data_IF_776328328125
#
_entry.id   IF_776328328125
#
_cell.length_a   1.000
_cell.length_b   1.000
_cell.length_c   1.000
_cell.angle_alpha   90.00
_cell.angle_beta   90.00
_cell.angle_gamma   90.00
#
_symmetry.space_group_name_H-M   'P 1'
#
loop_
_entity.id
_entity.type
_entity.pdbx_description
1 polymer ?
#
# COMPACT_ATOMS: atom_id res chain seq x y z
N UNK A 1 27.24 5.24 -11.20
CA UNK A 1 26.78 4.30 -10.93
C UNK A 1 26.56 5.04 -9.65
N UNK A 2 25.02 5.26 -9.33
CA UNK A 2 24.22 5.72 -8.43
C UNK A 2 25.01 4.86 -7.06
N UNK A 3 24.49 5.69 -5.63
CA UNK A 3 24.55 4.86 -4.59
C UNK A 3 23.12 4.48 -4.57
N UNK A 4 23.60 2.89 -4.26
CA UNK A 4 22.74 1.46 -4.27
C UNK A 4 21.61 1.45 -3.30
N UNK A 5 22.80 1.81 -1.97
CA UNK A 5 22.25 1.54 -0.42
C UNK A 5 21.13 3.19 -0.60
N UNK A 6 21.08 4.02 -1.25
CA UNK A 6 20.51 5.05 -1.15
C UNK A 6 19.01 5.33 -2.19
N UNK A 7 19.16 4.47 -3.23
CA UNK A 7 18.15 3.72 -4.14
C UNK A 7 17.58 2.68 -2.95
N UNK A 8 17.81 1.84 -1.86
CA UNK A 8 16.89 0.89 -1.40
C UNK A 8 16.64 2.03 0.05
N UNK A 9 17.09 3.02 0.23
CA UNK A 9 16.43 3.82 1.02
C UNK A 9 15.17 4.21 0.78
N UNK A 10 15.15 4.70 -0.35
CA UNK A 10 13.76 5.31 -0.86
C UNK A 10 12.79 3.79 -1.20
N UNK A 11 13.36 2.61 -1.94
CA UNK A 11 12.66 1.67 -1.45
C UNK A 11 12.43 1.25 -0.73
N UNK A 12 12.23 1.52 0.80
CA UNK A 12 11.81 0.79 1.60
C UNK A 12 11.13 1.86 2.49
N UNK A 13 10.41 3.02 1.83
CA UNK A 13 9.63 4.20 2.19
C UNK A 13 8.31 3.31 1.77
N UNK A 14 8.18 2.52 0.92
CA UNK A 14 6.81 2.10 0.04
C UNK A 14 5.78 1.54 1.27
N UNK A 15 5.18 1.42 1.35
CA UNK A 15 3.47 0.90 1.83
C UNK A 15 3.90 -1.03 2.11
N UNK A 16 3.56 -1.20 2.90
CA UNK A 16 2.89 -2.82 3.14
C UNK A 16 1.95 -3.53 3.63
N UNK A 17 1.46 -4.09 3.50
CA UNK A 17 0.36 -4.98 4.62
C UNK A 17 0.97 -5.04 5.84
N UNK A 18 -0.48 -4.58 6.91
CA UNK A 18 0.17 -4.10 8.42
C UNK A 18 1.68 -3.02 8.51
N UNK A 19 2.57 -3.01 7.48
CA UNK A 19 3.53 -2.85 7.71
C UNK A 19 4.87 -3.37 8.13
N UNK A 20 4.08 -4.50 7.67
CA UNK A 20 5.47 -5.47 7.88
C UNK A 20 6.80 -5.83 7.41
N UNK A 21 7.09 -4.79 6.15
CA UNK A 21 7.99 -4.29 5.20
C UNK A 21 8.68 -5.96 4.96
N UNK A 22 7.94 -6.79 4.31
CA UNK A 22 8.77 -8.21 4.19
C UNK A 22 9.49 -8.29 3.16
N UNK A 23 10.53 -7.20 2.68
CA UNK A 23 11.50 -7.57 1.87
C UNK A 23 13.28 -7.50 2.76
N UNK A 24 13.51 -7.87 1.36
CA UNK A 24 15.30 -8.24 1.52
C UNK A 24 16.01 -7.49 0.73
N UNK A 25 16.67 -6.86 0.39
CA UNK A 25 17.86 -6.18 -0.68
C UNK A 25 19.26 -7.46 -0.97
N UNK A 26 19.21 -7.60 -2.29
CA UNK A 26 20.72 -7.78 -2.16
C UNK A 26 21.31 -6.58 -3.54
N UNK A 27 22.35 -6.03 -3.37
CA UNK A 27 23.18 -4.83 -4.14
C UNK A 27 24.10 -5.92 -4.65
N UNK A 28 24.25 -5.70 -6.10
CA UNK A 28 25.87 -6.26 -6.40
C UNK A 28 25.92 -4.44 -7.49
N UNK A 29 27.09 -4.57 -8.59
CA UNK A 29 27.57 -3.85 -9.02
C UNK A 29 26.30 -3.25 -9.52
N UNK A 30 25.44 -3.39 -10.51
CA UNK A 30 24.74 -2.46 -11.45
C UNK A 30 23.28 -3.22 -11.24
N UNK A 31 23.17 -3.97 -10.29
CA UNK A 31 21.82 -4.79 -9.70
C UNK A 31 21.58 -4.62 -8.66
N UNK A 32 20.37 -4.46 -8.34
CA UNK A 32 19.57 -4.54 -6.77
C UNK A 32 18.37 -5.98 -7.16
N UNK A 33 18.23 -6.70 -6.25
CA UNK A 33 17.67 -7.92 -6.23
C UNK A 33 16.54 -7.64 -4.86
N UNK A 34 15.63 -7.83 -5.18
CA UNK A 34 14.51 -7.39 -3.92
C UNK A 34 13.40 -8.86 -3.66
N UNK A 35 14.21 -9.83 -2.82
CA UNK A 35 13.20 -10.66 -2.06
C UNK A 35 12.35 -10.92 -1.37
N UNK A 36 11.61 -11.96 -1.30
CA UNK A 36 10.28 -11.91 -0.30
C UNK A 36 10.66 -12.02 1.16
N UNK A 37 10.52 -11.29 2.45
CA UNK A 37 11.08 -11.88 3.49
C UNK A 37 9.33 -12.99 3.52
N UNK A 38 9.51 -14.01 3.93
CA UNK A 38 8.73 -14.80 4.50
C UNK A 38 8.26 -14.95 5.61
N UNK A 39 9.38 -14.77 6.58
CA UNK A 39 9.27 -14.60 7.79
C UNK A 39 8.39 -13.51 8.38
N UNK A 40 8.27 -12.32 7.58
CA UNK A 40 7.49 -11.09 7.88
C UNK A 40 6.20 -11.40 7.32
N UNK A 41 5.62 -12.87 6.73
CA UNK A 41 4.13 -12.88 5.95
C UNK A 41 3.26 -12.76 6.66
N UNK A 42 1.93 -11.98 6.31
CA UNK A 42 0.59 -12.24 7.20
C UNK A 42 -0.46 -13.51 6.43
N UNK A 43 0.16 -14.85 7.21
CA UNK A 43 -0.72 -16.54 6.63
C UNK A 43 -1.91 -15.81 7.29
N UNK A 44 -2.42 -15.35 7.74
CA UNK A 44 -3.79 -15.56 8.64
C UNK A 44 -5.14 -14.17 7.47
N UNK A 45 -4.18 -13.15 7.59
CA UNK A 45 -5.06 -11.84 6.47
C UNK A 45 -4.90 -12.05 4.99
N UNK A 46 -3.52 -12.44 4.68
CA UNK A 46 -2.65 -12.92 3.08
C UNK A 46 -1.98 -14.37 3.23
N UNK A 47 -3.40 -15.41 2.98
CA UNK A 47 -2.74 -16.66 3.22
C UNK A 47 -2.02 -16.93 1.70
N UNK A 48 -2.39 -16.18 0.61
CA UNK A 48 -1.24 -16.45 -0.54
C UNK A 48 -0.10 -15.45 -0.93
N UNK A 49 0.30 -15.15 0.00
CA UNK A 49 1.26 -14.35 0.19
C UNK A 49 1.04 -12.70 -1.50
N UNK A 50 -0.18 -12.44 -1.05
CA UNK A 50 -0.85 -11.65 -2.27
C UNK A 50 -0.41 -10.26 -2.51
N UNK A 51 -0.75 -9.99 -0.55
CA UNK A 51 -0.02 -8.39 -0.25
C UNK A 51 1.12 -8.33 -0.28
N UNK A 52 1.93 -9.52 0.39
CA UNK A 52 3.19 -9.73 0.27
C UNK A 52 3.88 -9.61 -0.75
N UNK A 53 3.61 -9.85 -1.95
CA UNK A 53 3.95 -9.33 -3.36
C UNK A 53 3.57 -8.01 -3.73
N UNK A 54 2.55 -8.07 -3.82
CA UNK A 54 2.16 -6.06 -4.07
C UNK A 54 2.88 -5.09 -2.97
N UNK A 55 3.43 -5.52 -1.64
CA UNK A 55 3.77 -4.66 -1.38
C UNK A 55 5.52 -4.80 -1.85
N UNK A 56 6.08 -5.65 -2.35
CA UNK A 56 7.09 -5.75 -3.05
C UNK A 56 7.44 -4.75 -4.33
N UNK A 57 6.13 -5.35 -5.08
CA UNK A 57 5.73 -4.15 -6.23
C UNK A 57 5.86 -2.23 -6.33
N UNK A 58 5.73 -2.15 -5.09
CA UNK A 58 5.45 -0.92 -4.34
C UNK A 58 6.81 -0.63 -4.10
N UNK A 59 7.93 -1.06 -3.14
CA UNK A 59 8.97 -1.14 -3.36
C UNK A 59 9.71 -0.80 -4.48
N UNK A 60 9.64 -2.00 -5.49
CA UNK A 60 10.18 -1.79 -6.44
C UNK A 60 9.25 -0.35 -6.98
N UNK A 61 8.77 0.21 -7.15
CA UNK A 61 8.67 1.11 -7.69
C UNK A 61 9.11 2.26 -7.26
N UNK A 62 9.48 2.29 -6.03
CA UNK A 62 9.68 3.75 -5.60
C UNK A 62 11.25 3.89 -5.68
N UNK A 63 11.85 2.48 -6.05
CA UNK A 63 13.16 2.18 -6.10
C UNK A 63 13.47 2.89 -8.05
N UNK A 64 12.89 2.12 -8.67
CA UNK A 64 12.64 2.86 -10.15
C UNK A 64 12.54 4.42 -10.57
N UNK A 65 11.92 5.10 -9.36
CA UNK A 65 11.44 6.31 -9.53
C UNK A 65 12.35 7.41 -8.98
N UNK A 66 13.50 6.13 -8.16
CA UNK A 66 14.54 6.97 -7.47
C UNK A 66 15.79 7.03 -8.28
N UNK A 67 16.00 5.81 -8.78
CA UNK A 67 17.05 5.53 -9.72
C UNK A 67 16.65 6.68 -11.42
N UNK A 68 15.92 6.75 -11.54
CA UNK A 68 15.37 7.82 -12.39
C UNK A 68 15.31 8.80 -12.30
N UNK A 69 15.23 9.46 -11.36
CA UNK A 69 15.30 10.99 -10.49
C UNK A 69 16.84 10.98 -10.59
N UNK A 70 17.65 9.97 -10.35
CA UNK A 70 19.20 10.02 -10.54
C UNK A 70 19.43 9.71 -11.88
N UNK A 71 18.69 9.86 -12.55
CA UNK A 71 19.57 9.66 -14.00
C UNK A 71 20.16 8.41 -14.60
N UNK A 72 19.57 7.55 -14.18
CA UNK A 72 19.35 6.05 -14.08
C UNK A 72 18.42 5.50 -14.92
N UNK A 73 18.52 4.64 -16.13
CA UNK A 73 17.50 3.56 -15.99
C UNK A 73 17.68 2.48 -15.35
N UNK A 74 15.75 2.03 -14.91
CA UNK A 74 15.96 0.70 -14.13
C UNK A 74 15.44 -0.10 -14.76
N UNK A 75 15.64 -1.33 -15.17
CA UNK A 75 15.38 -2.13 -16.02
C UNK A 75 15.01 -3.36 -15.50
N UNK A 76 13.62 -3.87 -15.01
CA UNK A 76 13.01 -5.02 -14.45
C UNK A 76 13.42 -6.69 -14.98
N UNK A 77 13.70 -7.34 -14.44
CA UNK A 77 13.69 -8.94 -14.89
C UNK A 77 13.33 -9.67 -13.92
N UNK A 78 12.14 -9.94 -13.70
CA UNK A 78 11.81 -11.16 -12.83
C UNK A 78 12.19 -12.15 -13.22
N UNK A 79 12.41 -12.94 -11.37
CA UNK A 79 13.54 -14.06 -11.49
C UNK A 79 12.22 -14.90 -10.49
N UNK A 80 11.51 -16.06 -11.03
CA UNK A 80 10.30 -16.55 -10.25
C UNK A 80 10.87 -18.05 -9.48
N UNK A 81 12.15 -17.99 -9.75
CA UNK A 81 12.80 -19.31 -9.01
C UNK A 81 12.60 -19.18 -7.23
N UNK A 82 12.84 -17.94 -6.73
CA UNK A 82 12.57 -17.76 -5.70
C UNK A 82 11.43 -17.08 -5.49
N UNK A 83 10.97 -16.40 -6.52
CA UNK A 83 9.79 -14.90 -5.97
C UNK A 83 10.74 -13.86 -6.30
N UNK A 84 11.97 -13.53 -6.66
CA UNK A 84 12.94 -12.59 -6.45
C UNK A 84 12.67 -12.13 -7.70
N UNK A 85 12.50 -9.80 -7.32
CA UNK A 85 12.58 -9.40 -8.60
C UNK A 85 14.11 -8.67 -8.55
N UNK A 86 14.61 -9.04 -10.09
CA UNK A 86 15.95 -8.39 -10.21
C UNK A 86 15.79 -7.04 -10.82
N UNK A 87 16.63 -5.69 -10.93
CA UNK A 87 16.72 -4.64 -11.45
C UNK A 87 17.83 -4.29 -11.78
N UNK A 88 17.86 -4.03 -13.02
CA UNK A 88 19.57 -4.03 -13.11
C UNK A 88 19.52 -2.01 -13.57
N UNK A 89 20.36 -1.06 -12.91
CA UNK A 89 20.51 0.07 -13.38
C UNK A 89 22.13 0.45 -13.93
N UNK A 90 21.41 1.41 -14.94
CA UNK A 90 22.19 1.26 -16.02
C UNK A 90 22.58 2.82 -16.26
N UNK A 91 23.12 3.70 -16.94
CA UNK A 91 23.32 5.47 -17.42
C UNK A 91 22.42 5.24 -17.77
N UNK A 92 21.29 6.39 -18.19
CA UNK A 92 20.61 6.72 -19.03
C UNK A 92 21.22 7.73 -20.16
N UNK A 93 22.51 7.33 -20.60
CA UNK A 93 23.10 7.78 -21.51
C UNK A 93 22.48 7.89 -22.87
N UNK A 94 22.34 9.37 -23.52
CA UNK A 94 22.09 9.74 -24.61
C UNK A 94 20.09 9.31 -25.02
N UNK A 95 19.68 9.36 -23.47
CA UNK A 95 18.09 9.43 -23.05
C UNK A 95 18.05 11.05 -23.02
N UNK A 96 17.46 11.94 -24.09
CA UNK A 96 16.84 13.57 -23.95
C UNK A 96 16.23 13.33 -22.55
N UNK A 97 15.91 14.04 -21.48
CA UNK A 97 15.14 14.33 -20.51
C UNK A 97 13.94 13.97 -20.91
N UNK A 98 12.88 13.09 -20.56
CA UNK A 98 11.93 12.70 -21.02
C UNK A 98 11.31 14.07 -20.98
N UNK A 99 10.38 14.63 -21.64
CA UNK A 99 9.22 15.04 -21.84
C UNK A 99 8.72 15.57 -20.10
N UNK A 100 8.81 14.00 -19.72
CA UNK A 100 8.37 13.82 -18.09
C UNK A 100 9.63 14.05 -16.91
N UNK A 101 10.24 14.74 -17.04
CA UNK A 101 10.92 14.82 -15.81
C UNK A 101 10.69 15.87 -14.68
N UNK A 102 9.44 16.79 -15.11
CA UNK A 102 9.14 17.33 -13.84
C UNK A 102 7.87 16.17 -13.55
N UNK A 103 7.48 15.50 -13.77
CA UNK A 103 6.61 14.32 -13.47
C UNK A 103 7.08 13.48 -12.51
N UNK A 104 8.56 12.92 -12.91
CA UNK A 104 8.97 12.19 -12.30
C UNK A 104 9.84 12.98 -10.82
N UNK A 105 10.32 14.12 -11.20
CA UNK A 105 10.62 14.74 -9.88
C UNK A 105 9.31 14.90 -8.86
N UNK A 106 8.39 15.16 -8.85
CA UNK A 106 7.09 15.23 -8.57
C UNK A 106 6.84 13.87 -7.75
N UNK A 107 6.60 12.91 -8.23
CA UNK A 107 6.49 11.55 -7.95
C UNK A 107 7.87 10.72 -7.03
N UNK A 108 8.81 11.35 -7.22
CA UNK A 108 9.91 11.50 -6.48
C UNK A 108 9.95 11.66 -4.72
N UNK A 109 9.56 13.52 -4.77
CA UNK A 109 9.34 14.21 -3.52
C UNK A 109 8.52 13.62 -3.03
N UNK A 110 7.48 12.81 -3.65
CA UNK A 110 6.23 12.64 -2.81
C UNK A 110 6.45 10.91 -2.26
N UNK A 111 7.88 10.06 -2.33
CA UNK A 111 8.13 9.41 -1.87
C UNK A 111 8.14 9.46 -0.31
N UNK A 112 8.87 10.38 0.33
CA UNK A 112 9.46 10.71 1.57
C UNK A 112 8.26 11.28 2.15
N UNK A 113 6.70 11.62 1.82
CA UNK A 113 5.77 12.19 2.60
C UNK A 113 4.25 11.67 2.34
N UNK A 114 4.43 10.37 0.98
CA UNK A 114 3.38 9.44 1.09
C UNK A 114 2.65 8.80 2.80
N UNK A 115 2.27 8.84 3.05
CA UNK A 115 1.29 8.09 3.92
C UNK A 115 -0.34 7.46 3.82
N UNK A 116 -0.13 6.87 4.59
CA UNK A 116 -1.72 5.84 4.65
C UNK A 116 -2.67 7.08 5.62
N UNK A 117 -3.58 7.89 4.99
CA UNK A 117 -4.00 8.70 6.18
C UNK A 117 -5.19 8.27 6.41
N UNK A 118 -5.47 7.45 7.60
CA UNK A 118 -6.69 7.00 8.55
C UNK A 118 -7.32 8.01 9.17
N UNK A 119 -7.62 8.95 8.99
CA UNK A 119 -8.40 9.93 9.37
C UNK A 119 -9.50 9.93 8.74
N UNK A 120 -10.77 10.72 9.42
CA UNK A 120 -12.14 11.06 8.78
C UNK A 120 -11.26 12.29 7.66
N UNK A 121 -12.30 12.29 6.39
CA UNK A 121 -11.90 13.17 5.74
C UNK A 121 -12.70 14.36 5.20
N UNK A 122 -12.46 15.95 5.24
CA UNK A 122 -12.97 16.89 4.83
C UNK A 122 -13.99 17.03 4.25
N UNK A 123 -14.48 15.47 3.14
CA UNK A 123 -15.83 15.65 2.48
C UNK A 123 -15.41 16.38 1.15
N UNK A 124 -14.77 17.55 0.89
CA UNK A 124 -14.16 18.18 -0.33
C UNK A 124 -14.52 16.98 -1.46
N UNK A 125 -14.54 17.95 -2.51
CA UNK A 125 -14.37 17.07 -3.91
C UNK A 125 -13.30 16.80 -4.25
N UNK A 126 -12.69 16.34 -4.87
CA UNK A 126 -11.10 16.16 -5.77
C UNK A 126 -11.66 16.77 -6.90
N UNK A 127 -10.90 17.51 -7.55
CA UNK A 127 -11.06 18.45 -9.00
C UNK A 127 -11.36 17.51 -9.92
N UNK A 128 -11.66 17.35 -11.11
CA UNK A 128 -11.73 16.86 -12.22
C UNK A 128 -10.48 16.41 -12.58
N UNK A 129 -10.09 17.49 -12.98
CA UNK A 129 -8.25 17.72 -13.83
C UNK A 129 -7.26 16.46 -12.70
N UNK A 130 -7.40 16.35 -11.20
CA UNK A 130 -6.92 15.69 -10.40
C UNK A 130 -7.22 14.29 -10.64
N UNK A 131 -8.48 14.07 -11.08
CA UNK A 131 -9.13 12.78 -11.01
C UNK A 131 -8.75 11.81 -12.28
N UNK A 132 -8.60 12.85 -13.27
CA UNK A 132 -8.22 12.80 -14.67
C UNK A 132 -6.73 12.58 -14.62
N UNK A 133 -5.92 13.39 -14.24
CA UNK A 133 -4.46 13.08 -14.05
C UNK A 133 -4.33 11.59 -13.52
N UNK A 134 -5.21 11.20 -12.50
CA UNK A 134 -4.91 10.09 -11.84
C UNK A 134 -5.12 9.06 -12.50
N UNK A 135 -6.52 9.08 -13.34
CA UNK A 135 -6.59 8.38 -14.53
C UNK A 135 -5.77 7.70 -15.77
N UNK A 136 -5.14 8.68 -16.18
CA UNK A 136 -4.11 8.78 -17.33
C UNK A 136 -3.13 8.12 -17.07
N UNK A 137 -2.54 7.82 -15.45
CA UNK A 137 -1.66 7.21 -15.11
C UNK A 137 -1.00 6.32 -15.80
N UNK A 138 0.10 5.58 -16.26
CA UNK A 138 0.37 4.80 -17.27
C UNK A 138 0.88 3.61 -15.88
N UNK A 139 -0.38 2.47 -16.20
CA UNK A 139 -0.07 1.60 -15.22
C UNK A 139 0.41 0.50 -15.29
N UNK A 140 0.85 -0.89 -14.90
CA UNK A 140 2.17 -1.94 -15.76
C UNK A 140 0.59 -2.36 -16.15
N UNK A 141 1.08 -3.41 -17.03
CA UNK A 141 0.56 -4.46 -18.00
C UNK A 141 -0.34 -5.69 -17.17
N UNK A 142 -1.61 -5.10 -17.86
CA UNK A 142 -2.39 -6.04 -16.77
C UNK A 142 -3.20 -5.35 -15.64
N UNK A 143 -3.00 -4.35 -15.29
CA UNK A 143 -3.26 -3.16 -14.38
C UNK A 143 -4.30 -2.61 -14.70
N UNK A 144 -5.53 -2.25 -13.73
CA UNK A 144 -6.59 -1.33 -14.53
C UNK A 144 -6.82 -0.10 -12.90
N UNK A 145 -7.64 0.66 -13.26
CA UNK A 145 -7.87 1.84 -11.79
C UNK A 145 -9.08 2.23 -12.43
N UNK A 146 -10.02 2.05 -11.24
CA UNK A 146 -11.43 2.34 -11.06
C UNK A 146 -12.02 3.26 -9.97
N UNK A 147 -12.29 4.44 -10.24
CA UNK A 147 -12.81 5.37 -9.37
C UNK A 147 -14.37 5.20 -9.05
N UNK A 148 -14.86 5.11 -7.90
CA UNK A 148 -16.42 4.85 -7.39
C UNK A 148 -16.58 6.12 -6.54
N UNK A 149 -17.51 6.92 -7.19
CA UNK A 149 -17.99 8.45 -6.42
C UNK A 149 -19.75 8.27 -6.54
N UNK A 150 -20.29 6.99 -7.17
CA UNK A 150 -21.76 6.98 -7.16
C UNK A 150 -21.90 6.50 -5.73
N UNK A 151 -22.74 7.37 -5.17
CA UNK A 151 -23.40 6.85 -3.83
C UNK A 151 -23.91 6.03 -3.41
N UNK A 152 -24.82 4.92 -4.54
CA UNK A 152 -25.42 3.86 -4.26
C UNK A 152 -24.45 2.71 -3.76
N UNK A 153 -23.62 2.78 -4.77
CA UNK A 153 -21.85 1.75 -5.53
C UNK A 153 -21.56 2.10 -3.97
N UNK A 154 -21.28 3.12 -3.45
CA UNK A 154 -20.34 3.57 -2.09
C UNK A 154 -20.87 3.09 -0.97
N UNK A 155 -22.40 2.92 -1.17
CA UNK A 155 -23.17 2.66 0.46
C UNK A 155 -22.89 1.15 0.02
N UNK A 156 -22.97 0.40 -0.53
CA UNK A 156 -22.77 -1.32 -1.00
C UNK A 156 -21.39 -1.72 -0.70
N UNK A 157 -20.31 -1.08 -1.37
CA UNK A 157 -18.99 -0.96 -0.60
C UNK A 157 -19.02 -1.10 0.91
N UNK A 158 -19.44 0.11 1.67
CA UNK A 158 -19.48 -0.05 3.16
C UNK A 158 -20.27 -1.46 3.71
N UNK A 159 -21.34 -1.52 2.95
CA UNK A 159 -21.73 -3.26 3.50
C UNK A 159 -20.82 -4.02 3.16
N UNK A 160 -19.83 -3.90 2.32
CA UNK A 160 -18.65 -5.22 2.05
C UNK A 160 -18.14 -5.04 3.20
N UNK A 161 -17.13 -3.71 3.73
CA UNK A 161 -16.43 -3.34 4.60
C UNK A 161 -17.09 -3.82 5.65
N UNK A 162 -18.38 -3.67 6.27
CA UNK A 162 -18.74 -4.47 7.40
C UNK A 162 -18.98 -5.74 7.48
N UNK A 163 -19.23 -6.40 6.39
CA UNK A 163 -19.41 -8.15 6.49
C UNK A 163 -17.65 -8.29 6.58
N UNK A 164 -16.81 -7.73 5.74
CA UNK A 164 -14.99 -8.29 6.27
C UNK A 164 -14.86 -8.13 7.54
N UNK A 165 -14.95 -6.85 8.02
CA UNK A 165 -15.06 -6.66 9.43
C UNK A 165 -15.60 -7.53 10.40
N UNK A 166 -16.81 -7.65 10.70
CA UNK A 166 -17.00 -9.09 10.93
C UNK A 166 -16.95 -10.68 10.99
N UNK A 167 -16.20 -11.15 9.81
CA UNK A 167 -15.63 -11.78 9.55
C UNK A 167 -14.06 -12.26 9.94
N UNK A 168 -13.20 -10.85 9.67
CA UNK A 168 -12.04 -10.91 10.26
C UNK A 168 -12.35 -10.51 12.10
N UNK A 169 -12.61 -9.74 12.33
CA UNK A 169 -12.18 -9.88 13.71
C UNK A 169 -13.44 -10.90 15.00
N UNK A 170 -14.45 -11.82 14.26
CA UNK A 170 -14.75 -13.02 14.66
C UNK A 170 -13.73 -14.02 14.72
N UNK A 171 -12.63 -14.00 13.88
CA UNK A 171 -11.10 -15.08 13.84
C UNK A 171 -10.38 -14.68 15.13
N UNK A 172 -10.47 -15.62 15.50
CA UNK A 172 -9.22 -15.81 16.62
C UNK A 172 -7.88 -15.79 16.10
N UNK A 173 -7.27 -16.33 15.06
CA UNK A 173 -5.77 -16.34 14.50
C UNK A 173 -5.94 -15.23 13.71
N UNK A 174 -6.91 -14.70 12.76
CA UNK A 174 -7.10 -12.81 11.91
C UNK A 174 -6.37 -12.27 13.87
N UNK A 175 -7.26 -11.83 15.03
CA UNK A 175 -6.90 -11.17 15.86
C UNK A 175 -5.64 -11.38 16.44
N UNK A 176 -5.19 -12.53 16.90
CA UNK A 176 -3.69 -12.68 17.17
C UNK A 176 -2.83 -12.04 16.06
N UNK A 177 -3.05 -12.03 14.97
CA UNK A 177 -1.82 -12.27 13.70
C UNK A 177 -2.03 -10.17 13.82
N UNK A 178 -3.06 -9.78 14.13
CA UNK A 178 -3.38 -8.21 13.86
C UNK A 178 -2.49 -7.66 15.13
N UNK A 179 -2.96 -8.04 16.72
CA UNK A 179 -2.15 -8.25 18.05
C UNK A 179 -0.49 -8.23 17.48
N UNK A 180 -0.91 -8.78 17.29
CA UNK A 180 1.10 -9.27 16.89
C UNK A 180 2.08 -8.07 15.98
N UNK A 181 1.00 -7.21 14.86
CA UNK A 181 1.68 -6.57 14.47
C UNK A 181 1.00 -4.87 14.99
N UNK A 182 0.38 -5.28 16.10
CA UNK A 182 0.42 -3.55 16.79
C UNK A 182 1.58 -3.32 17.76
N UNK A 183 1.82 -1.76 17.75
CA UNK A 183 2.66 -1.26 18.38
C UNK A 183 2.66 -0.04 19.16
N UNK A 184 1.62 -0.49 20.63
CA UNK A 184 0.66 0.05 21.12
C UNK A 184 2.03 1.29 21.95
N UNK A 185 2.78 1.53 22.13
CA UNK A 185 3.43 3.04 22.63
C UNK A 185 4.30 3.38 21.53
N UNK A 186 5.28 4.22 21.95
CA UNK A 186 6.42 4.82 20.89
C UNK A 186 7.44 3.72 21.27
N UNK A 187 8.04 3.34 22.50
CA UNK A 187 9.01 2.42 22.95
C UNK A 187 8.93 1.11 21.88
N UNK A 188 7.70 0.56 21.95
CA UNK A 188 7.59 -0.38 20.77
C UNK A 188 7.88 -0.05 19.50
N UNK A 189 7.13 1.16 18.88
CA UNK A 189 7.56 1.70 17.50
C UNK A 189 9.07 1.94 17.13
N UNK A 190 9.65 2.79 18.01
CA UNK A 190 11.08 2.93 17.99
C UNK A 190 11.78 1.43 18.11
N UNK A 191 11.67 0.54 18.41
CA UNK A 191 12.34 -0.65 18.51
C UNK A 191 11.93 -1.13 17.80
N UNK A 192 10.85 -1.80 17.23
CA UNK A 192 10.62 -2.74 16.25
C UNK A 192 10.66 -1.89 14.46
N UNK A 193 10.05 -0.81 14.76
CA UNK A 193 10.05 0.38 13.79
C UNK A 193 9.39 -0.12 12.05
N UNK A 194 8.37 -0.99 12.99
CA UNK A 194 7.69 -1.66 11.88
C UNK A 194 6.12 -2.21 12.42
N UNK A 195 5.03 -2.35 12.02
CA UNK A 195 3.88 -2.92 12.28
C UNK A 195 3.01 -1.61 12.24
N UNK A 196 1.88 -1.52 12.80
CA UNK A 196 0.54 -0.16 12.96
C UNK A 196 0.99 0.48 14.43
N UNK A 197 1.67 1.64 14.46
CA UNK A 197 1.67 1.89 15.72
C UNK A 197 0.64 3.35 15.98
N UNK A 198 0.78 3.26 17.08
CA UNK A 198 -0.35 4.15 17.75
C UNK A 198 -0.73 5.61 17.05
N UNK A 199 0.59 6.16 17.05
CA UNK A 199 1.05 7.46 16.28
C UNK A 199 0.12 7.64 15.02
N UNK A 200 0.77 6.21 14.47
CA UNK A 200 0.57 6.62 12.77
C UNK A 200 -1.08 5.97 12.27
N UNK A 201 -1.45 5.45 13.20
CA UNK A 201 -2.89 4.83 13.21
C UNK A 201 -3.76 5.95 14.41
N UNK A 202 -3.50 6.99 14.92
CA UNK A 202 -4.49 7.95 15.80
C UNK A 202 -4.67 7.32 16.81
N UNK A 203 -4.59 6.06 17.80
CA UNK A 203 -4.94 4.93 18.87
C UNK A 203 -4.45 5.71 19.98
N UNK A 204 -4.73 5.77 20.83
CA UNK A 204 -4.23 6.22 22.35
C UNK A 204 -2.97 5.27 22.79
N UNK A 205 -1.77 5.96 23.14
CA UNK A 205 -0.77 5.16 23.44
C UNK A 205 -0.88 4.33 24.98
N UNK A 206 -0.58 3.10 24.90
CA UNK A 206 -0.50 2.02 26.19
C UNK A 206 -0.12 1.12 26.33
N UNK A 207 0.46 0.10 27.63
CA UNK A 207 1.33 -0.64 28.03
C UNK A 207 0.48 -1.58 27.11
N UNK A 208 1.65 -3.01 26.15
CA UNK A 208 1.24 -3.65 25.56
C UNK A 208 0.32 -4.35 26.20
N UNK A 209 -0.04 -5.24 28.18
CA UNK A 209 -0.69 -5.61 28.36
C UNK A 209 -2.04 -4.95 28.26
N UNK A 210 -2.34 -3.95 28.48
CA UNK A 210 -3.54 -2.99 28.94
C UNK A 210 -4.00 -3.24 27.36
N UNK A 211 -3.21 -2.47 26.45
CA UNK A 211 -3.88 -2.86 24.57
C UNK A 211 -4.35 -4.05 24.48
N UNK A 212 -3.74 -5.04 24.99
CA UNK A 212 -4.28 -6.24 24.43
C UNK A 212 -5.34 -6.86 25.21
N UNK A 213 -5.77 -6.47 25.83
CA UNK A 213 -6.78 -6.44 26.63
C UNK A 213 -7.65 -5.57 26.43
N UNK A 214 -7.92 -4.78 26.06
CA UNK A 214 -8.77 -3.74 25.47
C UNK A 214 -8.81 -4.33 24.13
N UNK A 215 -7.98 -4.66 23.34
CA UNK A 215 -8.10 -5.18 22.00
C UNK A 215 -9.26 -6.44 22.08
N UNK A 216 -9.17 -7.06 23.09
CA UNK A 216 -9.60 -8.75 23.13
C UNK A 216 -11.16 -8.28 23.36
N UNK A 217 -10.98 -7.32 24.32
CA UNK A 217 -12.80 -6.96 24.55
C UNK A 217 -13.06 -5.63 24.71
N UNK A 218 -12.97 -4.88 23.95
CA UNK A 218 -13.32 -3.49 23.03
C UNK A 218 -13.06 -3.50 21.37
N UNK A 219 -12.26 -4.18 21.01
CA UNK A 219 -11.90 -4.21 19.37
C UNK A 219 -13.55 -4.83 18.84
N UNK A 220 -13.95 -4.45 18.52
CA UNK A 220 -15.61 -5.52 18.10
C UNK A 220 -15.82 -4.99 16.93
N UNK A 221 -16.17 -5.65 15.76
CA UNK A 221 -16.61 -4.97 14.95
C UNK A 221 -17.79 -4.39 14.58
N UNK A 222 -18.60 -4.09 15.18
CA UNK A 222 -19.78 -2.62 15.37
C UNK A 222 -18.89 -1.83 15.38
N UNK A 223 -18.47 -1.29 16.32
CA UNK A 223 -17.56 -0.40 16.43
C UNK A 223 -16.27 0.11 15.04
N UNK A 224 -15.45 -0.73 14.65
CA UNK A 224 -14.69 -0.59 13.58
C UNK A 224 -15.66 -0.03 12.46
N UNK A 225 -16.65 -1.45 12.27
CA UNK A 225 -17.57 -0.52 11.09
C UNK A 225 -18.11 0.66 11.41
N UNK A 226 -18.65 1.29 12.29
CA UNK A 226 -19.14 2.23 12.57
C UNK A 226 -18.31 3.57 12.38
N UNK A 227 -16.90 3.10 12.24
CA UNK A 227 -15.93 4.32 12.21
C UNK A 227 -15.80 4.38 10.62
N UNK A 228 -15.03 2.71 9.92
CA UNK A 228 -14.56 3.14 8.69
C UNK A 228 -16.48 3.48 8.01
N UNK A 229 -17.53 3.25 8.21
CA UNK A 229 -18.97 3.96 7.37
C UNK A 229 -18.81 5.48 7.78
N UNK A 230 -18.11 5.97 8.86
CA UNK A 230 -17.87 7.36 8.62
C UNK A 230 -16.74 7.55 7.88
N UNK A 231 -15.57 7.60 7.85
CA UNK A 231 -14.62 7.47 7.12
C UNK A 231 -14.74 7.50 5.28
N UNK A 232 -15.34 6.23 5.12
CA UNK A 232 -16.09 6.18 3.51
C UNK A 232 -16.22 7.25 3.68
N UNK A 233 -17.80 7.29 4.07
CA UNK A 233 -18.83 8.78 3.61
C UNK A 233 -18.31 9.94 3.79
N UNK A 234 -17.24 10.47 4.15
CA UNK A 234 -16.30 11.55 4.14
C UNK A 234 -15.27 11.88 3.11
N UNK A 235 -15.08 10.76 2.24
CA UNK A 235 -14.15 10.45 1.56
C UNK A 235 -14.80 11.04 0.39
N UNK A 236 -13.96 11.70 -0.64
CA UNK A 236 -14.20 12.53 -2.29
C UNK A 236 -14.49 11.06 -3.58
N UNK A 237 -13.87 10.32 -2.80
CA UNK A 237 -13.75 8.71 -3.97
C UNK A 237 -13.59 7.73 -3.19
N UNK A 238 -13.72 6.68 -4.17
CA UNK A 238 -12.79 5.18 -3.44
C UNK A 238 -12.00 4.84 -4.70
N UNK A 239 -11.09 4.36 -4.75
CA UNK A 239 -10.28 3.71 -5.68
C UNK A 239 -10.24 2.63 -5.31
N UNK A 240 -10.56 1.47 -6.38
CA UNK A 240 -10.35 0.02 -6.75
C UNK A 240 -8.87 -0.43 -8.40
N UNK A 241 -8.00 -1.01 -7.75
CA UNK A 241 -7.22 -1.27 -8.46
C UNK A 241 -7.26 -2.76 -8.77
N UNK A 242 -6.86 -3.11 -9.73
CA UNK A 242 -8.00 -4.04 -10.29
C UNK A 242 -6.01 -4.64 -11.29
N UNK A 243 -6.56 -5.65 -10.51
CA UNK A 243 -5.41 -7.25 -12.16
C UNK A 243 -5.99 -7.68 -12.88
N UNK A 244 -5.20 -8.30 -14.03
CA UNK A 244 -5.83 -9.17 -15.31
C UNK A 244 -5.91 -10.71 -14.56
N UNK A 245 -4.65 -10.94 -14.13
CA UNK A 245 -4.75 -12.66 -13.13
C UNK A 245 -4.40 -12.46 -11.87
N UNK A 246 -4.77 -13.50 -10.98
CA UNK A 246 -4.51 -13.57 -9.75
C UNK A 246 -3.27 -14.26 -9.13
N UNK A 247 -1.93 -13.61 -9.74
CA UNK A 247 -0.64 -14.72 -9.85
C UNK A 247 0.26 -13.86 -9.67
N UNK A 248 2.00 -13.53 -9.21
CA UNK A 248 2.77 -13.43 -8.31
C UNK A 248 3.09 -11.94 -9.48
N UNK A 249 3.15 -12.18 -11.12
CA UNK A 249 3.26 -11.33 -11.91
C UNK A 249 2.35 -9.76 -11.87
N UNK A 250 0.83 -10.38 -11.74
CA UNK A 250 0.14 -9.30 -11.54
C UNK A 250 -0.38 -9.00 -10.32
N UNK A 251 0.44 -9.43 -8.92
CA UNK A 251 0.43 -8.84 -7.72
C UNK A 251 1.68 -7.87 -7.94
N UNK A 252 2.84 -7.95 -8.04
CA UNK A 252 4.02 -7.07 -8.63
C UNK A 252 2.81 -5.94 -9.22
N UNK A 253 2.64 -5.99 -10.25
CA UNK A 253 2.54 -5.21 -11.20
C UNK A 253 1.43 -4.84 -10.45
N UNK A 254 0.85 -4.65 -10.14
CA UNK A 254 -0.34 -3.94 -9.02
C UNK A 254 0.29 -2.90 -7.89
N UNK A 255 1.20 -3.88 -7.31
CA UNK A 255 1.72 -3.32 -6.35
C UNK A 255 2.70 -1.79 -6.57
N UNK A 256 2.89 -1.96 -8.20
CA UNK A 256 4.13 -0.68 -8.79
C UNK A 256 3.09 0.09 -9.51
N UNK A 257 1.69 -0.44 -9.84
CA UNK A 257 1.56 0.61 -10.49
C UNK A 257 -0.17 1.31 -9.54
N UNK A 258 -0.06 0.59 -7.94
CA UNK A 258 -0.47 1.31 -6.61
C UNK A 258 0.32 2.32 -6.53
N UNK A 259 1.61 2.27 -6.50
CA UNK A 259 2.56 2.99 -5.90
C UNK A 259 2.53 4.21 -6.73
N UNK A 260 2.82 4.27 -7.84
CA UNK A 260 2.60 5.34 -8.15
C UNK A 260 1.50 6.08 -8.19
N UNK A 261 0.22 5.39 -8.35
CA UNK A 261 -0.99 6.20 -8.22
C UNK A 261 -0.69 6.59 -6.88
N UNK A 262 -0.47 6.21 -5.96
CA UNK A 262 -0.27 6.92 -4.24
C UNK A 262 0.11 7.81 -4.06
N UNK A 263 1.73 8.09 -4.92
CA UNK A 263 2.76 8.79 -4.98
C UNK A 263 1.98 10.34 -5.61
N UNK A 264 1.23 9.97 -7.34
CA UNK A 264 0.91 10.94 -7.45
C UNK A 264 -0.53 11.78 -6.60
N UNK A 265 -1.05 10.82 -6.15
CA UNK A 265 -2.39 11.50 -5.15
C UNK A 265 -1.45 12.07 -4.30
N UNK A 266 -0.34 12.06 -3.78
CA UNK A 266 0.38 12.63 -2.55
C UNK A 266 0.90 13.86 -3.09
N UNK A 267 1.79 13.86 -4.15
CA UNK A 267 1.90 15.23 -5.19
C UNK A 267 0.73 16.27 -4.88
N UNK A 268 -0.77 16.07 -5.44
CA UNK A 268 -2.06 16.43 -5.56
C UNK A 268 -2.18 17.11 -4.64
N UNK A 269 -1.77 16.32 -2.98
CA UNK A 269 -2.27 16.87 -1.91
C UNK A 269 -3.45 15.98 -1.56
N UNK A 270 -3.82 14.88 -2.59
CA UNK A 270 -5.00 13.56 -2.12
C UNK A 270 -4.10 13.09 -0.70
N UNK A 271 -5.14 12.71 0.08
CA UNK A 271 -4.45 11.40 0.84
C UNK A 271 -5.54 10.08 0.77
N UNK A 272 -4.56 8.67 0.81
CA UNK A 272 -5.11 7.93 0.55
C UNK A 272 -5.24 6.88 1.96
N UNK A 273 -6.06 5.86 1.84
CA UNK A 273 -5.98 4.93 3.01
C UNK A 273 -6.41 3.51 2.80
N UNK A 274 -5.69 2.42 2.75
CA UNK A 274 -6.95 1.51 3.07
C UNK A 274 -7.74 0.63 3.30
N UNK A 275 -9.16 0.19 2.56
CA UNK A 275 -10.42 -0.73 3.13
C UNK A 275 -10.03 -2.29 2.46
N UNK A 276 -9.22 -2.55 2.31
CA UNK A 276 -8.92 -4.23 1.93
C UNK A 276 -10.05 -5.17 2.30
N UNK A 277 -10.78 -5.09 3.23
CA UNK A 277 -11.47 -6.21 4.17
C UNK A 277 -12.24 -7.26 2.95
N UNK A 278 -12.86 -6.24 2.12
CA UNK A 278 -14.08 -6.76 0.83
C UNK A 278 -12.45 -7.19 -0.58
N UNK A 279 -11.30 -7.45 -0.15
CA UNK A 279 -10.53 -7.96 -1.36
C UNK A 279 -9.71 -9.37 -0.60
N UNK A 280 -9.72 -9.04 0.51
CA UNK A 280 -9.06 -9.99 1.40
C UNK A 280 -9.86 -10.99 2.02
N UNK A 281 -11.12 -11.06 1.99
CA UNK A 281 -12.25 -12.54 1.70
C UNK A 281 -12.78 -12.77 0.38
N UNK A 282 -12.33 -14.10 0.39
CA UNK A 282 -12.91 -14.36 -1.02
C UNK A 282 -14.44 -14.28 -1.37
N UNK A 283 -15.31 -14.53 -1.00
CA UNK A 283 -16.49 -14.39 -1.03
C UNK A 283 -16.93 -12.79 -1.43
N UNK A 284 -16.78 -11.46 -0.95
CA UNK A 284 -16.27 -10.40 -1.00
C UNK A 284 -15.97 -9.95 -2.10
N UNK A 285 -14.58 -10.54 -2.48
CA UNK A 285 -13.94 -10.36 -3.70
C UNK A 285 -14.71 -10.16 -4.63
N UNK A 286 -15.21 -11.44 -5.15
CA UNK A 286 -16.63 -11.48 -5.71
C UNK A 286 -17.95 -10.94 -5.96
N UNK A 287 -18.38 -10.64 -4.84
CA UNK A 287 -19.58 -9.38 -4.73
C UNK A 287 -18.59 -7.73 -5.44
N UNK A 288 -17.34 -7.67 -4.78
CA UNK A 288 -16.70 -6.54 -5.28
C UNK A 288 -16.58 -6.58 -6.58
N UNK A 289 -16.42 -7.23 -7.36
CA UNK A 289 -15.72 -7.63 -8.68
C UNK A 289 -17.01 -7.44 -9.59
N UNK A 290 -18.36 -7.51 -9.00
CA UNK A 290 -19.88 -7.99 -9.53
C UNK A 290 -20.01 -6.34 -9.50
N UNK A 291 -19.96 -5.76 -8.60
CA UNK A 291 -20.42 -4.21 -8.03
C UNK A 291 -19.58 -3.26 -8.86
N UNK A 292 -18.36 -3.81 -9.13
CA UNK A 292 -17.48 -2.62 -10.09
C UNK A 292 -17.35 -3.02 -11.41
N UNK A 293 -18.43 -3.72 -11.46
CA UNK A 293 -18.20 -4.56 -13.08
C UNK A 293 -17.16 -4.39 -13.71
N UNK A 294 -16.55 -5.09 -12.87
CA UNK A 294 -14.76 -5.57 -13.32
C UNK A 294 -14.79 -6.58 -14.45
N UNK A 295 -15.61 -7.26 -14.42
CA UNK A 295 -15.98 -8.28 -16.21
C UNK A 295 -15.18 -9.61 -15.01
N UNK A 296 -13.70 -10.11 -16.05
CA UNK A 296 -12.70 -11.35 -15.65
C UNK A 296 -11.66 -10.54 -14.34
N UNK A 297 -11.55 -9.69 -14.15
CA UNK A 297 -10.34 -8.38 -13.69
C UNK A 297 -10.54 -8.76 -11.47
N UNK A 298 -9.80 -9.26 -11.07
CA UNK A 298 -9.59 -8.88 -9.98
C UNK A 298 -9.30 -7.91 -8.87
N UNK A 299 -10.43 -7.87 -8.03
CA UNK A 299 -10.17 -6.76 -6.91
C UNK A 299 -8.88 -6.81 -5.83
N UNK A 300 -7.73 -6.64 -6.24
CA UNK A 300 -6.71 -6.41 -5.51
C UNK A 300 -6.33 -5.24 -4.47
N UNK A 301 -6.68 -4.58 -4.60
CA UNK A 301 -6.95 -3.28 -3.23
C UNK A 301 -7.70 -1.99 -3.46
N UNK A 302 -8.19 -1.45 -2.29
CA UNK A 302 -9.58 -0.75 -2.51
C UNK A 302 -9.10 0.38 -1.30
N UNK A 303 -9.22 1.54 -1.67
CA UNK A 303 -9.06 2.82 -1.18
C UNK A 303 -9.68 3.69 -1.67
N UNK A 304 -9.66 4.40 -0.17
CA UNK A 304 -10.54 5.83 0.40
C UNK A 304 -9.68 6.96 -0.01
N UNK A 305 -10.45 8.29 -1.14
CA UNK A 305 -9.62 9.44 -1.56
C UNK A 305 -10.02 10.38 -0.93
N UNK A 306 -9.38 11.44 -0.67
CA UNK A 306 -9.85 13.25 0.10
C UNK A 306 -8.56 13.83 0.66
N UNK A 307 -9.64 15.05 1.49
CA UNK A 307 -8.31 15.81 2.11
C UNK A 307 -8.67 15.60 3.36
N UNK A 308 -7.44 16.06 3.90
CA UNK A 308 -6.92 15.77 5.64
C UNK A 308 -5.93 16.15 6.49
N UNK A 309 -6.08 16.15 7.74
CA UNK A 309 -4.27 16.93 7.64
C UNK A 309 -3.52 15.56 8.03
N UNK A 310 -2.11 15.24 7.71
CA UNK A 310 -1.31 14.50 7.65
C UNK A 310 -1.41 13.79 9.31
N UNK A 311 -0.89 12.97 9.04
CA UNK A 311 -0.81 11.88 10.54
C UNK A 311 0.67 11.86 10.58
N UNK A 312 1.25 11.03 11.97
CA UNK A 312 2.75 11.01 11.74
C UNK A 312 2.88 9.72 11.10
N UNK A 313 4.17 9.68 10.51
CA UNK A 313 4.50 9.06 9.34
C UNK A 313 4.92 7.87 10.00
N UNK A 314 4.38 6.55 9.37
CA UNK A 314 5.17 5.08 9.90
C UNK A 314 6.46 5.08 10.00
N UNK A 315 7.00 4.56 10.90
CA UNK A 315 8.71 3.95 10.97
C UNK A 315 8.67 2.97 10.15
N UNK A 316 10.15 2.75 9.42
CA UNK A 316 10.60 1.97 8.63
C UNK A 316 11.82 1.46 9.53
N UNK A 317 12.66 0.29 9.37
CA UNK A 317 13.80 -0.60 9.86
C UNK A 317 14.47 0.27 8.53
N UNK A 318 15.91 -0.15 9.52
CA UNK A 318 17.06 0.45 8.90
C UNK A 318 17.63 -0.41 8.17
N UNK A 319 18.21 0.06 6.55
CA UNK A 319 18.44 -0.59 5.39
C UNK A 319 19.42 -1.28 5.62
N UNK A 320 20.15 -1.06 6.71
CA UNK A 320 21.16 -2.55 7.21
C UNK A 320 20.75 -3.59 7.80
N UNK A 321 18.99 -3.56 7.85
CA UNK A 321 18.52 -4.65 8.57
C UNK A 321 17.59 -5.32 7.54
N UNK A 322 17.45 -4.59 6.31
CA UNK A 322 17.11 -5.18 5.07
C UNK A 322 17.90 -5.88 3.75
N UNK A 323 19.36 -5.44 3.57
CA UNK A 323 20.02 -5.38 3.05
C UNK A 323 20.73 -7.24 3.46
N UNK A 324 21.26 -7.77 2.62
CA UNK A 324 21.70 -9.42 2.81
C UNK A 324 22.53 -9.19 1.61
#
# INVERSE_FOLDING_TARGET
MPDMTELVQYAIMAPSGHNTQPWKFRIRENMISIFPDFSRRLPVVDPLDRELYISLGCALENLIIAAEHEGYRASVEHSFENGSISVNIEPADGIEPADNKASNDQLFNAISIRQSTRRQYGGRPIPEADMEKLASLPLEGGVSVLFVTDPEKIERIIGFVKEGNSIQMNDRNFMQELVSWVRFNEAEANLYRDGLSSKATGSPSSPRVIGKLFMKFFLNAREQSKKDEKHIRSSSALMAVLSKNNDMDSWINTGRSFERLALCATALGIKNAHINQPCEVPELKKKLQELLSAGNMHPQLLLRLGYAEPLPGSLRRPVSEVII
#
